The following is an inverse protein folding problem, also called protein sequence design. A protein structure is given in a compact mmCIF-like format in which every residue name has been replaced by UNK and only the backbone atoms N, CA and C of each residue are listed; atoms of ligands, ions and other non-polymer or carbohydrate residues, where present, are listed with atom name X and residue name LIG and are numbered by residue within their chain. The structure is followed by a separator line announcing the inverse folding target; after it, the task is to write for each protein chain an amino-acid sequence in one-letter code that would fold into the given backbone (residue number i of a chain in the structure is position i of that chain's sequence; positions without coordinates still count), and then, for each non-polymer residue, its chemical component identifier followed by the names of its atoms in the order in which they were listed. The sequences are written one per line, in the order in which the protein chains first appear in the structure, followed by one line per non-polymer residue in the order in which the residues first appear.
data_IF_579515471282
#
_entry.id   IF_579515471282
#
_cell.length_a   1.000
_cell.length_b   1.000
_cell.length_c   1.000
_cell.angle_alpha   90.00
_cell.angle_beta   90.00
_cell.angle_gamma   90.00
#
_symmetry.space_group_name_H-M   'P 1'
#
loop_
_entity.id
_entity.type
_entity.pdbx_description
1 polymer ?
#
# COMPACT_ATOMS: atom_id res chain seq x y z
N UNK A 1 46.37 72.79 15.68
CA UNK A 1 45.55 71.92 15.75
C UNK A 1 45.38 71.66 17.24
N UNK A 2 43.80 71.79 17.50
CA UNK A 2 43.00 70.53 17.26
C UNK A 2 41.91 70.93 16.42
N UNK A 3 41.47 69.90 15.58
CA UNK A 3 40.00 69.66 14.69
C UNK A 3 39.04 69.92 15.29
N UNK A 4 38.06 70.46 15.92
CA UNK A 4 36.72 70.05 16.27
C UNK A 4 36.23 69.35 15.40
N UNK A 5 35.88 67.91 16.22
CA UNK A 5 34.91 67.18 15.34
C UNK A 5 33.48 67.31 15.30
N UNK A 6 32.75 67.66 14.48
CA UNK A 6 31.69 68.10 14.30
C UNK A 6 30.89 67.23 15.38
N UNK A 7 30.09 67.98 16.59
CA UNK A 7 29.12 67.50 17.75
C UNK A 7 28.23 67.13 16.88
N UNK A 8 28.00 66.16 16.30
CA UNK A 8 26.52 65.53 16.10
C UNK A 8 25.56 65.38 16.80
N UNK A 9 25.54 65.45 17.87
CA UNK A 9 24.85 65.48 19.30
C UNK A 9 23.53 66.69 19.58
N UNK A 10 23.35 67.30 18.02
CA UNK A 10 22.35 68.67 18.24
C UNK A 10 21.82 68.45 17.04
N UNK A 11 22.31 67.77 16.24
CA UNK A 11 21.07 67.33 14.59
C UNK A 11 20.19 66.41 14.74
N UNK A 12 19.88 65.35 16.22
CA UNK A 12 18.62 64.87 16.17
C UNK A 12 17.92 65.29 17.51
N UNK A 13 16.94 65.99 16.98
CA UNK A 13 16.06 66.41 18.69
C UNK A 13 15.49 65.08 19.00
N UNK A 14 16.41 64.77 20.30
CA UNK A 14 16.13 63.79 20.72
C UNK A 14 14.82 63.50 21.64
N UNK A 15 13.58 64.54 21.30
CA UNK A 15 12.20 64.54 21.68
C UNK A 15 11.82 63.60 20.24
N UNK A 16 12.24 63.46 19.51
CA UNK A 16 11.54 62.48 18.25
C UNK A 16 12.38 61.22 18.67
N UNK A 17 13.21 61.26 18.92
CA UNK A 17 14.34 59.87 19.55
C UNK A 17 13.09 58.91 20.25
N UNK A 18 13.13 59.59 21.68
CA UNK A 18 12.02 58.89 22.84
C UNK A 18 10.55 58.39 22.14
N UNK A 19 9.99 59.91 20.92
CA UNK A 19 8.61 59.19 20.90
C UNK A 19 8.61 57.84 19.82
N UNK A 20 9.85 57.79 18.84
CA UNK A 20 10.29 57.12 17.84
C UNK A 20 10.10 55.41 18.77
N UNK A 21 10.94 55.70 19.83
CA UNK A 21 11.34 54.54 20.93
C UNK A 21 9.96 53.80 21.35
N UNK A 22 8.93 54.93 22.07
CA UNK A 22 7.88 54.46 22.42
C UNK A 22 6.77 53.94 21.60
N UNK A 23 6.78 54.32 20.20
CA UNK A 23 6.18 54.38 19.50
C UNK A 23 6.58 52.49 18.74
N UNK A 24 7.75 52.17 18.68
CA UNK A 24 8.58 51.11 18.37
C UNK A 24 8.18 49.89 19.54
N UNK A 25 8.53 50.13 20.66
CA UNK A 25 8.02 49.52 21.62
C UNK A 25 6.55 48.89 22.42
N UNK A 26 5.50 49.92 21.53
CA UNK A 26 3.97 50.19 21.56
C UNK A 26 3.77 49.34 20.57
N UNK A 27 4.06 49.03 19.60
CA UNK A 27 4.38 48.29 18.28
C UNK A 27 4.89 47.03 17.61
N UNK A 28 5.85 46.41 18.45
CA UNK A 28 6.79 45.88 18.49
C UNK A 28 6.67 44.75 17.85
N UNK A 29 5.14 43.90 19.29
CA UNK A 29 4.44 42.72 18.57
C UNK A 29 3.92 43.37 17.17
N UNK A 30 3.16 44.12 16.99
CA UNK A 30 2.23 44.03 15.68
C UNK A 30 3.32 43.70 14.59
N UNK A 31 4.63 44.50 14.23
CA UNK A 31 5.78 44.04 13.44
C UNK A 31 6.42 42.93 13.50
N UNK A 32 6.34 42.33 14.13
CA UNK A 32 6.76 41.03 14.30
C UNK A 32 5.85 40.19 13.56
N UNK A 33 4.54 40.28 14.47
CA UNK A 33 3.24 39.40 13.55
C UNK A 33 3.06 39.29 12.14
N UNK A 34 3.13 40.64 11.70
CA UNK A 34 2.54 40.80 9.90
C UNK A 34 3.44 40.38 9.44
N UNK A 35 4.74 40.12 9.12
CA UNK A 35 5.66 38.95 8.45
C UNK A 35 5.59 37.58 8.58
N UNK A 36 5.28 37.54 10.11
CA UNK A 36 5.02 36.31 9.88
C UNK A 36 3.19 36.06 9.39
N UNK A 37 2.28 36.57 9.68
CA UNK A 37 1.12 36.48 8.94
C UNK A 37 1.36 36.63 7.14
N UNK A 38 2.28 37.44 6.90
CA UNK A 38 2.20 37.76 5.20
C UNK A 38 3.20 36.28 4.87
N UNK A 39 4.15 35.38 5.51
CA UNK A 39 4.67 34.32 5.53
C UNK A 39 3.93 32.96 5.59
N UNK A 40 2.78 32.86 6.27
CA UNK A 40 2.03 31.95 6.29
C UNK A 40 0.97 31.99 5.07
N UNK A 41 0.46 33.54 4.95
CA UNK A 41 -0.72 33.64 3.28
C UNK A 41 -0.01 33.10 2.03
N UNK A 42 1.32 33.63 2.41
CA UNK A 42 2.53 33.17 1.12
C UNK A 42 2.49 32.06 0.94
N UNK A 43 2.79 30.86 2.04
CA UNK A 43 2.71 29.52 2.20
C UNK A 43 1.42 28.75 1.62
N UNK A 44 0.32 29.38 2.26
CA UNK A 44 -1.16 28.45 1.49
C UNK A 44 -1.32 28.93 0.53
N UNK A 45 -1.14 30.42 -0.11
CA UNK A 45 -0.94 30.62 -1.48
C UNK A 45 -0.21 29.95 -2.85
N UNK A 46 0.97 29.24 -1.80
CA UNK A 46 2.08 28.07 -2.98
C UNK A 46 1.41 26.57 -2.62
N UNK A 47 0.69 26.37 -1.40
CA UNK A 47 0.05 24.99 -1.22
C UNK A 47 -1.54 25.27 -1.59
N UNK A 48 -1.80 25.04 -2.86
CA UNK A 48 -3.37 25.20 -3.10
C UNK A 48 -4.44 24.55 -2.23
N UNK A 49 -5.62 25.27 -2.55
CA UNK A 49 -6.51 24.49 -1.39
C UNK A 49 -6.62 22.82 -1.44
N UNK A 50 -6.08 22.05 -2.81
CA UNK A 50 -6.26 20.77 -2.89
C UNK A 50 -5.66 20.10 -2.21
N UNK A 51 -4.07 20.66 -1.83
CA UNK A 51 -3.39 19.97 -1.42
C UNK A 51 -3.30 19.93 0.69
N UNK A 52 -4.17 21.50 0.68
CA UNK A 52 -4.80 21.90 2.38
C UNK A 52 -6.20 20.95 2.54
N UNK A 53 -7.04 20.41 1.26
CA UNK A 53 -8.39 19.53 1.54
C UNK A 53 -7.90 18.30 1.31
N UNK A 54 -6.42 18.12 0.70
CA UNK A 54 -6.18 16.29 0.46
C UNK A 54 -5.91 15.62 1.56
N UNK A 55 -6.55 15.52 2.24
CA UNK A 55 -7.02 14.21 3.46
C UNK A 55 -6.56 13.19 2.65
N UNK A 56 -5.74 12.67 2.72
CA UNK A 56 -5.29 11.45 1.94
C UNK A 56 -6.61 10.31 2.24
N UNK A 57 -7.61 10.09 0.93
CA UNK A 57 -8.63 9.05 1.10
C UNK A 57 -8.04 7.71 1.42
N UNK A 58 -8.81 7.33 2.58
CA UNK A 58 -8.64 6.36 3.36
C UNK A 58 -8.95 5.61 2.05
N UNK A 59 -7.60 3.97 2.19
CA UNK A 59 -8.28 2.77 1.37
C UNK A 59 -8.79 2.03 2.22
N UNK A 60 -9.95 1.58 2.11
CA UNK A 60 -10.02 0.69 3.16
C UNK A 60 -10.43 -1.06 2.39
N UNK A 61 -10.46 -2.10 2.70
CA UNK A 61 -10.90 -3.16 2.73
C UNK A 61 -12.14 -3.22 3.20
N UNK A 62 -12.99 -3.56 2.34
CA UNK A 62 -14.36 -3.89 2.61
C UNK A 62 -14.90 -5.71 3.41
N UNK A 63 -14.40 -6.07 2.23
CA UNK A 63 -14.51 -7.85 2.62
C UNK A 63 -13.68 -8.43 1.87
N UNK A 64 -13.24 -9.75 1.82
CA UNK A 64 -12.23 -10.93 1.28
C UNK A 64 -13.69 -12.20 1.15
N UNK A 65 -13.34 -13.18 0.17
CA UNK A 65 -13.59 -14.05 0.06
C UNK A 65 -12.16 -15.12 -1.26
N UNK A 66 -12.40 -16.58 -0.21
CA UNK A 66 -11.35 -17.71 -0.76
C UNK A 66 -11.95 -18.60 -1.18
N UNK A 67 -11.89 -18.87 -2.10
CA UNK A 67 -12.31 -20.68 -2.73
C UNK A 67 -11.10 -21.53 -1.95
N UNK A 68 -12.11 -22.23 -1.56
CA UNK A 68 -11.79 -23.69 -0.53
C UNK A 68 -12.53 -25.00 -1.63
N UNK A 69 -11.01 -25.45 -1.97
CA UNK A 69 -11.89 -26.64 -2.48
C UNK A 69 -12.26 -27.91 -1.83
N UNK A 70 -12.91 -29.05 -2.55
CA UNK A 70 -13.64 -30.36 -2.50
C UNK A 70 -12.39 -31.11 -1.32
N UNK A 71 -12.99 -31.80 -0.63
CA UNK A 71 -11.40 -32.57 0.03
C UNK A 71 -10.73 -33.65 -1.06
N UNK A 72 -11.86 -34.21 -1.73
CA UNK A 72 -11.47 -34.49 -3.26
C UNK A 72 -10.13 -34.19 -3.73
N UNK A 73 -9.30 -32.87 -3.81
CA UNK A 73 -8.81 -32.15 -4.83
C UNK A 73 -7.27 -32.13 -3.51
N UNK A 74 -7.53 -33.06 -2.03
CA UNK A 74 -6.55 -32.74 -1.03
C UNK A 74 -5.23 -34.03 -1.47
N UNK A 75 -4.09 -33.83 -1.27
CA UNK A 75 -3.30 -34.84 -1.68
C UNK A 75 -1.95 -34.25 -0.43
N UNK A 76 -2.74 -35.67 0.67
CA UNK A 76 -1.70 -36.38 1.51
C UNK A 76 -0.05 -36.45 1.08
N UNK A 77 0.86 -36.25 1.84
CA UNK A 77 2.30 -36.35 1.51
C UNK A 77 2.78 -37.51 0.29
N UNK A 78 2.10 -38.99 1.68
CA UNK A 78 2.43 -39.96 1.34
C UNK A 78 1.60 -40.87 -0.56
N UNK A 79 0.43 -40.03 -0.54
CA UNK A 79 -0.24 -40.11 -2.15
C UNK A 79 1.06 -38.97 -2.78
N UNK A 80 1.10 -37.87 -2.72
CA UNK A 80 2.38 -36.94 -3.42
C UNK A 80 3.72 -37.72 -3.88
N UNK A 81 4.38 -38.69 -2.65
CA UNK A 81 5.21 -39.29 -2.54
C UNK A 81 5.45 -40.45 -3.72
N UNK A 82 4.22 -41.41 -3.36
CA UNK A 82 3.95 -42.43 -4.19
C UNK A 82 3.89 -41.95 -5.82
N UNK A 83 3.34 -40.92 -5.53
CA UNK A 83 2.92 -40.23 -7.65
C UNK A 83 4.03 -40.10 -8.03
N UNK A 84 4.59 -39.13 -7.53
CA UNK A 84 6.23 -38.57 -7.62
C UNK A 84 7.32 -39.64 -7.74
N UNK A 85 7.30 -41.25 -7.42
CA UNK A 85 8.37 -41.88 -7.73
C UNK A 85 7.26 -43.12 -9.00
N UNK A 86 6.47 -42.41 -8.75
CA UNK A 86 5.61 -43.60 -10.18
C UNK A 86 5.79 -43.24 -11.51
N UNK A 87 5.72 -41.50 -11.40
CA UNK A 87 5.76 -40.35 -12.68
C UNK A 87 7.22 -40.46 -12.33
N UNK A 88 7.66 -40.46 -11.61
CA UNK A 88 9.37 -39.62 -12.39
C UNK A 88 11.11 -41.04 -11.87
N UNK A 89 9.66 -41.99 -12.43
CA UNK A 89 10.51 -43.78 -11.88
C UNK A 89 12.06 -43.57 -12.45
N UNK A 90 11.93 -42.97 -13.92
CA UNK A 90 13.61 -43.07 -14.52
C UNK A 90 14.76 -41.88 -14.12
N UNK A 91 14.25 -41.37 -12.82
CA UNK A 91 14.61 -39.89 -12.23
C UNK A 91 14.90 -39.89 -10.64
N UNK A 92 15.63 -41.15 -9.92
CA UNK A 92 15.16 -40.98 -8.41
C UNK A 92 15.78 -39.63 -7.74
N UNK A 93 16.54 -39.05 -8.43
CA UNK A 93 17.37 -38.00 -8.03
C UNK A 93 16.43 -36.43 -7.88
N UNK A 94 15.23 -36.79 -8.66
CA UNK A 94 14.36 -35.77 -8.93
C UNK A 94 13.18 -36.08 -7.95
N UNK A 95 13.30 -36.98 -7.53
CA UNK A 95 12.09 -37.59 -6.44
C UNK A 95 12.53 -37.55 -5.07
N UNK A 96 13.77 -37.23 -4.82
CA UNK A 96 14.61 -36.72 -3.54
C UNK A 96 14.33 -35.34 -3.61
N UNK A 97 14.09 -34.43 -4.62
CA UNK A 97 14.76 -32.93 -4.80
C UNK A 97 13.74 -32.73 -4.33
N UNK A 98 12.55 -33.22 -4.63
CA UNK A 98 11.09 -32.94 -4.59
C UNK A 98 10.62 -33.19 -2.94
N UNK A 99 10.88 -34.52 -2.83
CA UNK A 99 10.68 -34.82 -1.20
C UNK A 99 11.12 -33.60 -0.49
N UNK A 100 12.32 -33.47 -0.78
CA UNK A 100 13.09 -32.48 0.47
C UNK A 100 12.79 -30.73 0.44
N UNK A 101 12.04 -30.23 -1.07
CA UNK A 101 10.98 -29.60 -1.37
C UNK A 101 9.97 -29.41 -0.52
N UNK A 102 9.26 -30.62 -0.37
CA UNK A 102 7.97 -30.80 0.24
C UNK A 102 7.68 -30.52 1.98
N UNK A 103 9.11 -31.80 2.29
CA UNK A 103 9.88 -31.33 3.50
C UNK A 103 10.06 -29.67 4.22
N UNK A 104 10.43 -28.48 3.32
CA UNK A 104 11.14 -27.70 3.81
C UNK A 104 9.84 -26.16 3.02
N UNK A 105 8.48 -26.64 2.22
CA UNK A 105 7.96 -25.51 2.01
C UNK A 105 6.79 -25.42 2.69
N UNK A 106 6.77 -25.65 3.87
CA UNK A 106 5.63 -25.17 4.90
C UNK A 106 4.54 -25.87 4.41
N UNK A 107 4.09 -26.13 3.29
CA UNK A 107 3.11 -26.93 2.96
C UNK A 107 2.33 -28.28 4.09
N UNK A 108 1.06 -28.43 4.20
CA UNK A 108 0.70 -29.34 5.10
C UNK A 108 -0.02 -30.45 4.33
N UNK A 109 -0.33 -31.34 5.12
CA UNK A 109 -1.24 -32.41 4.79
C UNK A 109 -2.47 -32.49 4.35
N UNK A 110 -3.28 -30.65 4.28
CA UNK A 110 -4.30 -30.57 3.96
C UNK A 110 -4.23 -29.64 2.45
N UNK A 111 -2.95 -29.75 1.94
CA UNK A 111 -2.85 -29.13 0.61
C UNK A 111 -3.45 -29.97 -0.66
N UNK A 112 -4.30 -28.69 -1.43
CA UNK A 112 -4.69 -29.53 -2.79
C UNK A 112 -3.86 -29.32 -4.13
N UNK A 113 -4.36 -29.96 -4.70
CA UNK A 113 -3.86 -29.68 -6.41
C UNK A 113 -4.94 -29.68 -7.39
N UNK A 114 -4.99 -29.36 -8.48
CA UNK A 114 -5.55 -29.18 -9.38
C UNK A 114 -6.25 -30.62 -10.20
N UNK A 115 -7.61 -31.18 -10.37
CA UNK A 115 -7.68 -32.34 -10.63
C UNK A 115 -7.09 -33.22 -11.82
N UNK A 116 -6.63 -32.30 -12.90
CA UNK A 116 -5.34 -32.56 -13.68
C UNK A 116 -4.16 -33.30 -13.29
N UNK A 117 -3.74 -32.78 -11.76
CA UNK A 117 -2.39 -33.75 -11.34
C UNK A 117 -3.30 -34.95 -10.69
N UNK A 118 -4.24 -35.78 -10.22
CA UNK A 118 -4.24 -36.33 -9.97
C UNK A 118 -4.66 -37.91 -10.78
N UNK A 119 -4.87 -37.46 -12.15
CA UNK A 119 -4.62 -38.52 -12.97
C UNK A 119 -2.97 -39.39 -12.54
N UNK A 120 -2.59 -39.92 -13.22
CA UNK A 120 -1.69 -41.29 -13.61
C UNK A 120 -1.60 -41.74 -15.37
N UNK A 121 -0.46 -41.30 -15.88
CA UNK A 121 0.04 -39.71 -15.37
C UNK A 121 -0.76 -38.28 -15.82
N UNK A 122 -0.47 -37.69 -15.42
CA UNK A 122 -0.84 -36.11 -14.68
C UNK A 122 -1.28 -35.34 -16.41
N UNK A 123 -2.27 -35.15 -16.22
CA UNK A 123 -3.34 -34.21 -17.87
C UNK A 123 -2.84 -33.10 -17.84
N UNK A 124 -2.07 -32.38 -17.54
CA UNK A 124 -1.71 -30.62 -17.84
C UNK A 124 -1.66 -30.39 -19.25
N UNK A 125 -3.50 -30.14 -19.20
CA UNK A 125 -4.07 -28.89 -20.45
C UNK A 125 -4.17 -27.62 -20.22
N UNK A 126 -3.91 -26.54 -21.40
CA UNK A 126 -4.43 -25.47 -21.04
C UNK A 126 -6.39 -25.18 -20.58
N UNK A 127 -7.08 -25.94 -21.44
CA UNK A 127 -8.18 -26.27 -21.24
C UNK A 127 -8.63 -26.81 -19.71
N UNK A 128 -8.06 -27.53 -18.95
CA UNK A 128 -8.18 -27.85 -17.63
C UNK A 128 -7.71 -26.78 -16.40
N UNK A 129 -6.39 -26.19 -17.07
CA UNK A 129 -5.82 -24.93 -16.05
C UNK A 129 -7.09 -23.86 -16.30
N UNK A 130 -7.54 -23.58 -17.34
CA UNK A 130 -8.80 -22.16 -18.00
C UNK A 130 -9.98 -22.93 -16.84
N UNK A 131 -10.44 -23.64 -16.98
CA UNK A 131 -11.65 -24.70 -16.17
C UNK A 131 -11.52 -24.60 -14.33
N UNK A 132 -10.08 -25.17 -14.22
CA UNK A 132 -9.92 -24.93 -12.69
C UNK A 132 -9.82 -23.21 -12.15
N UNK A 133 -9.08 -22.49 -13.45
CA UNK A 133 -9.19 -20.76 -13.37
C UNK A 133 -10.96 -20.39 -12.91
N UNK A 134 -11.40 -20.64 -13.73
CA UNK A 134 -12.80 -20.58 -13.97
C UNK A 134 -13.26 -20.55 -12.89
N UNK A 135 -13.45 -21.60 -12.44
CA UNK A 135 -13.64 -22.17 -10.77
C UNK A 135 -13.51 -21.28 -9.53
N UNK A 136 -12.23 -21.64 -9.30
CA UNK A 136 -11.16 -21.06 -7.91
C UNK A 136 -11.97 -19.19 -8.22
N UNK A 137 -11.76 -18.49 -9.49
CA UNK A 137 -12.23 -17.01 -9.27
C UNK A 137 -13.59 -16.68 -9.20
N UNK A 138 -14.77 -17.15 -10.17
CA UNK A 138 -15.89 -17.49 -10.18
C UNK A 138 -16.63 -17.53 -8.65
N UNK A 139 -16.07 -19.10 -8.51
CA UNK A 139 -16.71 -19.37 -7.12
C UNK A 139 -16.47 -18.18 -5.81
N UNK A 140 -15.04 -17.44 -5.68
CA UNK A 140 -14.37 -16.47 -4.80
C UNK A 140 -14.90 -15.33 -5.05
N UNK A 141 -15.36 -15.01 -6.08
CA UNK A 141 -16.34 -13.59 -6.29
C UNK A 141 -18.00 -13.70 -6.00
N UNK A 142 -18.43 -14.70 -6.45
CA UNK A 142 -19.75 -15.19 -5.77
C UNK A 142 -19.92 -15.02 -4.17
N UNK A 143 -18.58 -16.16 -3.74
CA UNK A 143 -19.15 -15.79 -2.66
C UNK A 143 -18.76 -14.09 -1.54
N UNK A 144 -18.06 -13.49 -2.28
CA UNK A 144 -18.08 -12.30 -1.87
C UNK A 144 -18.79 -10.93 -1.98
N UNK A 145 -19.47 -11.39 -3.36
CA UNK A 145 -20.62 -10.57 -3.48
C UNK A 145 -22.13 -11.33 -3.04
N UNK A 146 -22.25 -12.38 -2.63
CA UNK A 146 -23.00 -12.95 -1.66
C UNK A 146 -23.03 -12.35 -0.10
N UNK A 147 -21.75 -12.42 0.24
CA UNK A 147 -21.52 -11.81 1.57
C UNK A 147 -21.69 -10.26 2.03
N UNK A 148 -21.68 -9.47 0.64
CA UNK A 148 -21.48 -8.16 0.83
C UNK A 148 -22.23 -7.39 0.89
N UNK A 149 -23.41 -8.14 -0.33
CA UNK A 149 -24.49 -7.83 -1.07
C UNK A 149 -24.16 -6.63 -2.29
N UNK A 150 -22.81 -6.31 -2.39
CA UNK A 150 -22.74 -5.22 -3.45
C UNK A 150 -23.12 -5.60 -4.84
N UNK A 151 -23.71 -5.07 -5.64
CA UNK A 151 -24.19 -5.48 -6.80
C UNK A 151 -23.04 -5.57 -7.99
N UNK A 152 -22.88 -6.14 -8.96
CA UNK A 152 -21.99 -5.77 -9.92
C UNK A 152 -21.89 -4.21 -10.58
N UNK A 153 -22.99 -3.91 -10.96
CA UNK A 153 -22.84 -2.11 -11.28
C UNK A 153 -22.11 -1.30 -9.95
N UNK A 154 -22.34 -1.68 -9.20
CA UNK A 154 -22.09 -0.69 -8.18
C UNK A 154 -20.15 -0.57 -8.06
N UNK A 155 -19.48 -1.78 -8.85
CA UNK A 155 -17.79 -1.91 -8.99
C UNK A 155 -17.62 -1.17 -9.97
N UNK A 156 -17.06 -0.10 -9.68
CA UNK A 156 -16.29 0.65 -10.60
C UNK A 156 -14.93 -0.16 -11.20
N UNK A 157 -14.15 -0.94 -11.08
CA UNK A 157 -12.99 -1.31 -11.36
C UNK A 157 -12.54 -2.43 -10.77
N UNK A 158 -12.17 -3.61 -11.96
CA UNK A 158 -11.68 -5.01 -11.57
C UNK A 158 -10.39 -5.19 -11.84
N UNK A 159 -9.59 -5.82 -10.64
CA UNK A 159 -8.30 -5.44 -10.94
C UNK A 159 -8.02 -6.38 -11.02
N UNK A 160 -7.52 -7.58 -12.12
CA UNK A 160 -7.03 -8.83 -12.35
C UNK A 160 -5.73 -8.87 -12.02
N UNK A 161 -4.95 -10.41 -11.76
CA UNK A 161 -3.61 -10.98 -11.63
C UNK A 161 -4.09 -12.30 -12.79
N UNK A 162 -3.05 -12.38 -13.65
CA UNK A 162 -3.15 -13.44 -15.01
C UNK A 162 -1.89 -13.89 -15.27
#
# INVERSE_FOLDING_TARGET
MPQNLPNFSHSVRLKYVKLGYQYLVNHIITFLLIPIMAGIVIEVLRLGPEEILGIPRSIYLVDYACYKPPVTCRVPFATFMEHSRMNLKDSPKSVDFQMRILERSGLGEETCLPPAIHYIPPNPTMEAARGEAELVIFSAIDALMKKTGVKPKDIDILIREL
#
